data_IF_477621229979
#
_entry.id   IF_477621229979
#
_cell.length_a   1.000
_cell.length_b   1.000
_cell.length_c   1.000
_cell.angle_alpha   90.00
_cell.angle_beta   90.00
_cell.angle_gamma   90.00
#
_symmetry.space_group_name_H-M   'P 1'
#
loop_
_entity.id
_entity.type
_entity.pdbx_description
1 polymer ?
#
# COMPACT_ATOMS: atom_id res chain seq x y z
N UNK A 1 4.04 0.08 7.44
CA UNK A 1 2.96 0.72 7.14
C UNK A 1 2.21 -0.31 6.31
N UNK A 2 2.53 -1.49 6.27
CA UNK A 2 1.95 -2.92 5.47
C UNK A 2 2.10 -3.42 6.88
N UNK A 3 2.06 -3.78 7.99
CA UNK A 3 1.98 -4.13 9.06
C UNK A 3 0.81 -3.80 10.20
N UNK A 4 0.44 -2.71 9.94
CA UNK A 4 -0.44 -2.14 10.14
C UNK A 4 -1.80 -1.91 9.66
N UNK A 5 -1.79 -2.41 8.06
CA UNK A 5 -2.80 -2.63 7.30
C UNK A 5 -3.36 -3.69 7.71
N UNK A 6 -2.29 -5.20 7.68
CA UNK A 6 -2.89 -6.34 8.02
C UNK A 6 -3.59 -6.74 9.29
N UNK A 7 -3.31 -6.07 10.52
CA UNK A 7 -3.50 -5.76 12.14
C UNK A 7 -5.09 -5.49 11.72
N UNK A 8 -5.36 -4.41 11.14
CA UNK A 8 -6.44 -3.52 10.58
C UNK A 8 -7.53 -4.65 10.27
N UNK A 9 -6.95 -5.34 9.59
CA UNK A 9 -7.90 -6.35 8.36
C UNK A 9 -8.31 -7.27 9.16
N UNK A 10 -7.22 -8.02 9.99
CA UNK A 10 -7.22 -9.22 11.67
C UNK A 10 -8.55 -8.75 12.17
N UNK A 11 -8.43 -7.74 12.63
CA UNK A 11 -9.38 -6.89 13.80
C UNK A 11 -10.86 -6.97 13.32
N UNK A 12 -10.62 -5.82 11.68
CA UNK A 12 -12.00 -6.09 11.37
C UNK A 12 -12.82 -7.74 10.90
N UNK A 13 -11.74 -8.37 10.55
CA UNK A 13 -12.41 -9.90 10.67
C UNK A 13 -12.75 -10.26 12.09
N UNK A 14 -12.37 -9.98 13.03
CA UNK A 14 -12.31 -10.87 14.27
C UNK A 14 -14.26 -10.47 14.77
N UNK A 15 -13.82 -9.36 14.34
CA UNK A 15 -15.46 -8.74 14.82
C UNK A 15 -16.51 -9.60 14.14
N UNK A 16 -15.90 -9.63 12.62
CA UNK A 16 -17.31 -10.30 12.16
C UNK A 16 -17.63 -11.82 12.48
N UNK A 17 -16.56 -12.29 12.63
CA UNK A 17 -16.76 -13.97 13.24
C UNK A 17 -17.18 -14.05 14.44
N UNK A 18 -16.80 -13.04 15.64
CA UNK A 18 -17.35 -13.19 16.64
C UNK A 18 -19.02 -11.96 17.10
N UNK A 19 -19.12 -11.08 16.77
CA UNK A 19 -20.61 -10.70 16.48
C UNK A 19 -21.74 -10.85 15.75
N UNK A 20 -21.33 -11.46 14.63
CA UNK A 20 -22.38 -11.81 13.75
C UNK A 20 -22.83 -12.94 13.88
N UNK A 21 -22.50 -14.28 14.38
CA UNK A 21 -23.17 -15.30 15.14
C UNK A 21 -23.84 -14.98 16.17
N UNK A 22 -23.21 -14.53 17.17
CA UNK A 22 -24.13 -13.64 18.46
C UNK A 22 -25.17 -12.76 18.27
N UNK A 23 -25.50 -11.98 17.19
CA UNK A 23 -26.60 -11.09 16.40
C UNK A 23 -27.59 -12.21 15.95
N UNK A 24 -27.56 -13.62 15.32
CA UNK A 24 -28.25 -14.29 14.84
C UNK A 24 -28.50 -14.70 15.88
N UNK A 25 -28.16 -15.31 16.70
CA UNK A 25 -28.45 -16.07 18.14
C UNK A 25 -29.88 -15.85 18.95
N UNK A 26 -29.09 -14.06 18.86
CA UNK A 26 -29.76 -13.05 19.86
C UNK A 26 -31.12 -13.21 19.08
N UNK A 27 -31.45 -12.88 17.72
CA UNK A 27 -32.76 -12.72 17.08
C UNK A 27 -33.32 -13.87 16.92
N UNK A 28 -33.06 -14.74 16.28
CA UNK A 28 -33.91 -16.11 16.87
C UNK A 28 -34.06 -16.64 17.91
N UNK A 29 -33.18 -16.73 19.17
CA UNK A 29 -34.04 -17.03 20.61
C UNK A 29 -34.89 -16.34 20.94
N UNK A 30 -35.20 -14.83 20.87
CA UNK A 30 -36.30 -13.96 21.06
C UNK A 30 -37.52 -14.75 20.25
N UNK A 31 -36.73 -14.58 19.03
CA UNK A 31 -38.33 -14.74 18.21
C UNK A 31 -39.10 -16.62 18.75
N UNK A 32 -38.33 -17.15 18.83
CA UNK A 32 -39.05 -18.71 19.19
C UNK A 32 -39.23 -18.63 20.55
N UNK A 33 -38.58 -17.83 21.25
CA UNK A 33 -39.57 -17.32 22.53
C UNK A 33 -40.87 -16.84 22.73
N UNK A 34 -40.48 -15.94 21.61
CA UNK A 34 -42.28 -15.32 21.79
C UNK A 34 -43.09 -15.95 21.38
N UNK A 35 -42.76 -17.04 19.81
CA UNK A 35 -43.50 -17.98 19.84
C UNK A 35 -44.14 -19.23 20.81
N UNK A 36 -43.06 -19.79 21.50
CA UNK A 36 -43.27 -20.62 22.51
C UNK A 36 -44.37 -20.18 23.58
N UNK A 37 -44.06 -18.77 23.92
CA UNK A 37 -44.92 -18.17 24.69
C UNK A 37 -46.69 -17.83 24.48
N UNK A 38 -46.79 -17.49 23.06
CA UNK A 38 -48.28 -17.50 22.62
C UNK A 38 -48.77 -18.85 21.96
N UNK A 39 -48.04 -19.77 22.25
CA UNK A 39 -48.52 -21.55 22.03
C UNK A 39 -48.74 -21.73 23.45
N UNK A 40 -48.16 -21.34 24.72
CA UNK A 40 -48.06 -21.52 25.95
C UNK A 40 -50.01 -21.36 25.96
N UNK A 41 -49.96 -19.83 25.63
CA UNK A 41 -50.97 -19.05 25.97
C UNK A 41 -52.51 -19.70 25.85
N UNK A 42 -52.29 -20.05 23.97
CA UNK A 42 -53.28 -20.99 23.30
C UNK A 42 -53.71 -22.08 24.29
N UNK A 43 -53.06 -23.09 24.23
CA UNK A 43 -52.77 -24.46 25.19
C UNK A 43 -53.50 -23.74 25.98
N UNK A 44 -53.26 -23.13 27.32
CA UNK A 44 -54.07 -22.69 28.58
C UNK A 44 -55.48 -22.63 28.64
N UNK A 45 -55.80 -21.87 27.04
CA UNK A 45 -57.15 -20.86 26.75
C UNK A 45 -57.81 -22.43 26.45
N UNK A 46 -57.13 -23.24 25.30
CA UNK A 46 -58.02 -24.45 25.32
C UNK A 46 -58.26 -25.19 26.26
N UNK A 47 -57.84 -25.67 27.05
CA UNK A 47 -57.87 -26.27 27.95
C UNK A 47 -58.76 -26.03 28.99
N UNK A 48 -58.92 -24.58 29.39
CA UNK A 48 -59.70 -23.67 30.49
C UNK A 48 -61.39 -24.24 29.90
N UNK A 49 -60.92 -23.33 28.07
CA UNK A 49 -62.55 -23.51 27.62
C UNK A 49 -62.73 -25.02 27.60
N UNK A 50 -62.12 -26.25 27.34
CA UNK A 50 -63.48 -27.53 27.18
C UNK A 50 -63.56 -27.64 28.54
N UNK A 51 -62.65 -27.28 30.13
CA UNK A 51 -63.20 -28.07 31.25
C UNK A 51 -64.46 -26.82 31.33
N UNK A 52 -64.36 -25.64 31.14
CA UNK A 52 -65.79 -24.80 31.44
C UNK A 52 -67.09 -25.47 30.60
N UNK A 53 -66.65 -26.15 28.91
CA UNK A 53 -67.76 -26.83 28.30
C UNK A 53 -68.16 -27.96 29.16
N UNK A 54 -67.51 -28.32 29.58
CA UNK A 54 -68.08 -29.74 30.45
C UNK A 54 -68.65 -29.53 32.03
N UNK A 55 -68.16 -28.24 32.16
CA UNK A 55 -69.07 -27.79 33.72
C UNK A 55 -70.21 -27.69 32.74
N UNK A 56 -70.43 -26.53 31.97
CA UNK A 56 -71.85 -26.46 31.54
C UNK A 56 -72.53 -27.77 30.94
N UNK A 57 -72.44 -28.36 30.71
CA UNK A 57 -73.13 -29.80 30.34
C UNK A 57 -73.56 -30.45 31.23
N UNK A 58 -72.54 -30.58 32.18
CA UNK A 58 -73.17 -31.03 33.57
C UNK A 58 -74.33 -30.96 34.62
N UNK A 59 -74.06 -29.28 34.30
CA UNK A 59 -74.79 -28.07 34.90
C UNK A 59 -76.21 -27.99 33.94
N UNK A 60 -76.57 -28.05 32.71
CA UNK A 60 -77.78 -28.24 32.03
C UNK A 60 -78.32 -29.58 32.10
N UNK A 61 -77.25 -30.99 32.16
CA UNK A 61 -78.16 -31.94 32.87
C UNK A 61 -78.75 -32.12 33.81
N UNK A 62 -77.49 -31.53 34.85
CA UNK A 62 -78.45 -31.44 36.77
C UNK A 62 -80.06 -30.97 36.18
N UNK A 63 -80.07 -29.88 35.65
CA UNK A 63 -81.26 -28.63 35.54
C UNK A 63 -82.57 -29.39 34.39
N UNK A 64 -81.74 -30.45 33.73
CA UNK A 64 -83.26 -31.14 33.05
C UNK A 64 -83.77 -32.27 33.42
N UNK A 65 -82.63 -33.26 34.37
CA UNK A 65 -82.96 -34.47 35.09
C UNK A 65 -83.53 -34.61 35.94
N UNK A 66 -83.48 -33.30 37.01
CA UNK A 66 -84.55 -33.53 38.32
C UNK A 66 -85.64 -32.63 38.02
N UNK A 67 -86.46 -33.34 38.61
CA UNK A 67 -87.83 -33.16 38.31
C UNK A 67 -88.20 -32.65 39.89
N UNK A 68 -87.36 -33.35 41.25
CA UNK A 68 -87.35 -32.73 42.10
C UNK A 68 -87.15 -31.37 42.99
N UNK A 69 -86.42 -30.58 41.78
CA UNK A 69 -85.55 -29.23 42.13
C UNK A 69 -87.14 -28.47 42.50
N UNK A 70 -86.53 -27.51 43.88
CA UNK A 70 -87.43 -26.15 43.86
C UNK A 70 -87.77 -25.21 43.22
N UNK A 71 -88.48 -24.33 42.97
CA UNK A 71 -88.63 -22.96 42.49
C UNK A 71 -87.10 -22.47 42.28
N UNK A 72 -86.81 -21.58 43.50
CA UNK A 72 -85.76 -21.12 43.54
C UNK A 72 -84.36 -21.83 43.29
N UNK A 73 -84.20 -23.37 43.45
CA UNK A 73 -82.68 -23.90 42.99
C UNK A 73 -82.51 -24.05 41.91
N UNK A 74 -83.71 -24.02 40.52
CA UNK A 74 -84.05 -23.86 39.12
C UNK A 74 -83.41 -22.73 38.88
N UNK A 75 -83.75 -21.44 39.62
CA UNK A 75 -83.95 -20.06 39.33
C UNK A 75 -81.98 -19.58 39.51
N UNK A 76 -81.27 -20.50 40.72
CA UNK A 76 -80.08 -20.08 40.68
C UNK A 76 -79.19 -21.07 40.25
N UNK A 77 -79.43 -22.12 39.56
CA UNK A 77 -78.77 -22.91 38.57
C UNK A 77 -78.87 -22.60 37.19
N UNK A 78 -80.22 -21.37 36.35
CA UNK A 78 -80.36 -21.24 35.54
C UNK A 78 -79.36 -19.79 35.39
N UNK A 79 -79.06 -18.74 36.76
CA UNK A 79 -77.88 -18.11 36.99
C UNK A 79 -76.68 -18.32 36.77
N UNK A 80 -76.33 -19.60 37.23
CA UNK A 80 -74.79 -20.21 37.12
C UNK A 80 -75.07 -20.62 35.64
N UNK A 81 -75.96 -21.02 35.05
CA UNK A 81 -75.27 -21.44 33.39
C UNK A 81 -75.27 -20.34 33.03
N UNK A 82 -75.89 -19.16 32.79
CA UNK A 82 -75.92 -17.97 32.17
C UNK A 82 -74.56 -16.93 32.44
N UNK A 83 -73.86 -17.58 33.96
CA UNK A 83 -72.86 -16.75 34.08
C UNK A 83 -71.85 -17.72 33.27
N UNK A 84 -71.39 -19.20 33.18
CA UNK A 84 -70.89 -19.76 32.87
C UNK A 84 -71.13 -19.53 31.37
N UNK A 85 -72.04 -20.24 30.80
CA UNK A 85 -72.35 -19.09 29.04
C UNK A 85 -71.19 -18.01 29.03
N UNK A 86 -71.15 -16.87 29.62
CA UNK A 86 -71.11 -15.42 29.49
C UNK A 86 -69.31 -15.94 29.32
N UNK A 87 -68.70 -16.43 30.36
CA UNK A 87 -67.49 -16.07 30.49
C UNK A 87 -66.33 -17.34 29.57
N UNK A 88 -67.62 -18.62 29.13
CA UNK A 88 -67.15 -19.19 28.12
C UNK A 88 -67.15 -18.66 26.51
N UNK A 89 -67.89 -17.61 26.43
CA UNK A 89 -68.50 -16.72 25.56
C UNK A 89 -66.94 -15.58 25.05
N UNK A 90 -66.37 -15.21 26.62
CA UNK A 90 -65.46 -14.38 26.98
C UNK A 90 -64.31 -15.25 26.42
N UNK A 91 -64.25 -16.39 26.69
CA UNK A 91 -62.75 -17.24 26.72
C UNK A 91 -63.14 -17.58 25.78
N UNK A 92 -63.55 -17.95 24.21
CA UNK A 92 -63.84 -18.24 22.77
C UNK A 92 -63.18 -17.04 22.46
N UNK A 93 -63.65 -15.69 22.78
CA UNK A 93 -63.23 -14.39 22.02
C UNK A 93 -61.55 -14.63 22.10
N UNK A 94 -61.06 -14.62 23.13
CA UNK A 94 -59.60 -14.55 23.69
C UNK A 94 -59.17 -15.46 22.90
N UNK A 95 -59.19 -16.85 22.60
CA UNK A 95 -58.84 -17.92 21.70
C UNK A 95 -58.91 -17.10 20.12
N UNK A 96 -59.42 -16.70 19.92
CA UNK A 96 -59.91 -16.35 18.41
C UNK A 96 -58.91 -15.04 18.08
N UNK A 97 -58.68 -14.34 19.45
CA UNK A 97 -57.84 -13.08 19.41
C UNK A 97 -56.22 -13.61 18.82
N UNK A 98 -56.10 -14.74 20.05
CA UNK A 98 -54.71 -15.44 19.71
C UNK A 98 -54.31 -16.08 18.68
N UNK A 99 -55.56 -16.90 17.83
CA UNK A 99 -55.25 -17.37 17.00
C UNK A 99 -54.90 -15.93 15.90
N UNK A 100 -55.30 -15.12 15.32
CA UNK A 100 -55.16 -14.22 14.82
C UNK A 100 -53.46 -13.31 14.98
N UNK A 101 -53.23 -13.41 16.23
CA UNK A 101 -51.99 -12.85 16.37
C UNK A 101 -50.71 -14.14 16.21
N UNK A 102 -50.86 -15.53 16.18
CA UNK A 102 -50.40 -16.05 15.32
C UNK A 102 -50.43 -16.15 14.00
N UNK A 103 -51.52 -16.16 13.46
CA UNK A 103 -51.75 -15.51 12.64
C UNK A 103 -50.55 -14.77 11.54
N UNK A 104 -50.94 -13.50 12.44
CA UNK A 104 -49.73 -12.30 12.09
C UNK A 104 -48.73 -12.84 12.14
N UNK A 105 -48.07 -13.44 13.48
CA UNK A 105 -46.78 -13.41 13.34
C UNK A 105 -45.83 -14.73 12.01
N UNK A 106 -47.02 -15.43 11.70
CA UNK A 106 -46.68 -16.60 10.47
C UNK A 106 -46.45 -15.72 9.23
N UNK A 107 -47.14 -14.75 9.22
CA UNK A 107 -47.05 -14.12 7.81
C UNK A 107 -46.27 -12.93 7.98
N UNK A 108 -45.49 -12.63 8.87
CA UNK A 108 -44.32 -12.06 9.30
C UNK A 108 -43.27 -12.87 8.65
N UNK A 109 -43.28 -13.98 8.52
CA UNK A 109 -41.87 -14.97 8.07
C UNK A 109 -41.38 -15.14 9.36
N UNK A 110 -42.09 -15.35 10.68
CA UNK A 110 -41.35 -15.61 11.93
C UNK A 110 -41.40 -17.32 11.83
N UNK A 111 -40.29 -18.10 11.10
CA UNK A 111 -41.01 -19.32 11.39
C UNK A 111 -39.54 -19.96 12.71
N UNK A 112 -40.27 -20.52 13.47
CA UNK A 112 -39.14 -21.11 14.30
C UNK A 112 -38.03 -22.07 13.44
N UNK A 113 -36.65 -21.58 13.65
CA UNK A 113 -35.71 -21.85 13.15
C UNK A 113 -34.56 -22.22 14.35
N UNK A 114 -33.61 -23.43 13.99
CA UNK A 114 -32.74 -24.15 14.78
C UNK A 114 -31.96 -22.53 14.40
N UNK A 115 -31.02 -21.87 15.57
CA UNK A 115 -30.21 -21.22 15.57
C UNK A 115 -28.77 -21.80 14.94
N UNK A 116 -28.26 -22.94 15.40
CA UNK A 116 -27.12 -23.59 15.47
C UNK A 116 -26.87 -23.62 13.60
N UNK A 117 -27.89 -24.42 12.80
CA UNK A 117 -28.08 -24.31 11.44
C UNK A 117 -28.06 -22.54 10.42
N UNK A 118 -28.83 -21.58 11.26
CA UNK A 118 -28.25 -20.55 10.68
C UNK A 118 -26.90 -20.06 10.87
N UNK A 119 -26.19 -20.13 11.70
CA UNK A 119 -24.74 -19.74 12.23
C UNK A 119 -24.10 -20.71 10.90
N UNK A 120 -24.02 -21.76 10.65
CA UNK A 120 -23.63 -22.87 10.05
C UNK A 120 -23.38 -22.27 8.90
N UNK A 121 -24.72 -21.90 8.12
CA UNK A 121 -24.54 -20.95 6.59
C UNK A 121 -24.21 -19.82 6.81
N UNK A 122 -23.78 -19.09 7.55
CA UNK A 122 -23.01 -17.84 7.91
C UNK A 122 -21.76 -18.19 7.53
N UNK A 123 -21.14 -19.03 8.28
CA UNK A 123 -20.09 -19.87 8.37
C UNK A 123 -19.14 -19.81 6.97
N UNK A 124 -20.33 -21.03 6.14
CA UNK A 124 -20.26 -21.43 4.73
C UNK A 124 -19.93 -20.22 3.95
N UNK A 125 -20.37 -19.18 4.03
CA UNK A 125 -20.34 -18.02 3.23
C UNK A 125 -19.47 -16.85 3.36
N UNK A 126 -18.93 -16.84 4.87
CA UNK A 126 -17.71 -16.21 5.09
C UNK A 126 -16.38 -17.11 4.58
N UNK A 127 -16.14 -18.71 4.35
CA UNK A 127 -15.30 -19.04 4.23
C UNK A 127 -14.89 -19.26 2.48
N UNK A 128 -16.20 -18.99 1.66
CA UNK A 128 -16.65 -18.54 -0.09
C UNK A 128 -15.87 -17.17 0.07
N UNK A 129 -16.46 -16.59 0.74
CA UNK A 129 -15.79 -14.69 0.46
C UNK A 129 -14.50 -14.88 0.66
N UNK A 130 -14.38 -15.89 1.41
CA UNK A 130 -12.45 -15.59 1.66
C UNK A 130 -11.60 -16.29 0.63
N UNK A 131 -12.51 -17.70 0.01
CA UNK A 131 -12.01 -18.50 -0.81
C UNK A 131 -11.89 -17.36 -2.01
N UNK A 132 -12.84 -16.97 -2.29
CA UNK A 132 -13.01 -16.18 -3.75
C UNK A 132 -11.69 -14.95 -3.55
N UNK A 133 -11.85 -13.98 -2.37
CA UNK A 133 -10.90 -13.00 -2.37
C UNK A 133 -9.46 -13.36 -2.17
N UNK A 134 -8.94 -14.03 -1.47
CA UNK A 134 -7.80 -15.12 -1.59
C UNK A 134 -7.04 -15.66 -2.36
N UNK A 135 -8.35 -16.42 -3.39
CA UNK A 135 -8.12 -16.88 -5.03
C UNK A 135 -7.81 -15.98 -5.54
N UNK A 136 -8.52 -14.83 -5.21
CA UNK A 136 -8.16 -13.38 -6.47
C UNK A 136 -6.96 -13.01 -6.18
N UNK A 137 -6.82 -12.75 -4.81
CA UNK A 137 -5.22 -12.15 -4.41
C UNK A 137 -4.06 -13.03 -4.78
N UNK A 138 -4.10 -14.09 -4.92
CA UNK A 138 -3.26 -15.47 -5.13
C UNK A 138 -2.91 -15.51 -6.99
N UNK A 139 -3.79 -15.64 -7.61
CA UNK A 139 -3.76 -14.89 -9.02
C UNK A 139 -3.57 -13.93 -9.02
N UNK A 140 -3.89 -12.65 -8.91
CA UNK A 140 -3.45 -11.33 -9.01
C UNK A 140 -1.82 -11.92 -8.70
N UNK A 141 -1.39 -12.47 -7.66
CA UNK A 141 0.16 -12.34 -7.07
C UNK A 141 1.06 -13.11 -8.39
N UNK A 142 0.18 -14.32 -8.64
CA UNK A 142 0.71 -15.44 -9.72
C UNK A 142 0.83 -15.03 -11.46
N UNK A 143 -0.43 -13.83 -11.60
CA UNK A 143 -0.52 -13.56 -12.84
C UNK A 143 -0.59 -12.37 -12.92
N UNK A 144 -0.50 -11.34 -12.02
CA UNK A 144 -0.34 -9.71 -12.36
C UNK A 144 -1.75 -9.30 -13.13
N UNK A 145 -2.73 -9.44 -12.50
CA UNK A 145 -3.86 -9.79 -13.05
C UNK A 145 -4.21 -7.92 -13.02
N UNK A 146 -4.51 -7.56 -12.06
CA UNK A 146 -5.13 -6.08 -11.55
C UNK A 146 -4.17 -4.82 -11.50
N UNK A 147 -2.79 -5.26 -11.91
CA UNK A 147 -1.80 -4.43 -12.13
C UNK A 147 -1.01 -4.80 -12.34
N UNK A 148 -0.42 -4.70 -13.77
CA UNK A 148 0.76 -5.32 -14.26
C UNK A 148 2.40 -4.50 -13.45
N UNK A 149 3.03 -5.04 -12.17
CA UNK A 149 3.62 -4.34 -12.17
C UNK A 149 4.74 -4.21 -12.86
N UNK A 150 5.75 -2.96 -12.87
CA UNK A 150 6.29 -3.20 -14.09
C UNK A 150 7.63 -3.96 -13.75
N UNK A 151 7.74 -5.04 -14.66
CA UNK A 151 9.03 -5.85 -14.25
C UNK A 151 10.14 -5.34 -13.88
N UNK A 152 10.58 -5.52 -12.78
CA UNK A 152 11.90 -5.20 -12.31
C UNK A 152 12.43 -5.73 -12.79
N UNK A 153 14.16 -4.88 -13.17
CA UNK A 153 15.39 -5.67 -13.56
C UNK A 153 16.23 -5.06 -12.81
N UNK A 154 17.15 -6.21 -12.61
CA UNK A 154 18.14 -5.39 -11.68
C UNK A 154 19.43 -4.72 -12.49
N UNK A 155 19.91 -3.40 -12.11
CA UNK A 155 20.81 -2.43 -12.67
C UNK A 155 22.08 -3.05 -12.55
N UNK A 156 22.78 -2.90 -13.57
CA UNK A 156 24.00 -3.73 -13.51
C UNK A 156 25.13 -2.56 -12.94
N UNK A 157 26.02 -3.04 -11.99
CA UNK A 157 26.88 -1.80 -11.37
C UNK A 157 27.54 -1.20 -12.14
N UNK A 158 28.37 0.40 -11.97
CA UNK A 158 28.34 1.06 -13.06
C UNK A 158 30.15 0.74 -13.35
N UNK A 159 30.54 0.45 -14.81
CA UNK A 159 32.07 0.47 -14.55
C UNK A 159 32.62 2.04 -14.36
N UNK A 160 33.94 1.67 -13.82
CA UNK A 160 35.09 2.71 -13.68
C UNK A 160 35.90 2.57 -13.99
N UNK A 161 36.56 3.54 -14.59
CA UNK A 161 38.25 2.86 -15.71
C UNK A 161 38.96 4.30 -15.35
N UNK A 162 40.22 4.28 -14.50
CA UNK A 162 41.09 5.26 -14.03
C UNK A 162 41.82 5.14 -15.58
N UNK A 163 41.68 6.41 -16.29
CA UNK A 163 42.44 6.14 -17.49
C UNK A 163 44.54 6.84 -16.83
N UNK A 164 44.56 7.52 -15.78
CA UNK A 164 45.24 8.31 -15.57
C UNK A 164 45.34 8.64 -14.07
N UNK A 165 46.56 9.32 -12.85
CA UNK A 165 46.43 10.22 -12.42
C UNK A 165 47.48 10.72 -12.09
N UNK A 166 47.56 12.38 -11.70
CA UNK A 166 48.89 13.01 -12.00
C UNK A 166 48.38 14.24 -11.27
N UNK A 167 49.78 14.78 -10.48
CA UNK A 167 49.81 16.20 -10.11
C UNK A 167 50.19 17.19 -10.92
N UNK A 168 49.33 18.30 -10.92
CA UNK A 168 49.20 19.74 -11.56
C UNK A 168 50.15 20.54 -10.76
N UNK A 169 51.18 21.55 -10.99
CA UNK A 169 51.53 22.29 -9.76
C UNK A 169 51.40 23.44 -10.24
N UNK A 170 51.37 24.19 -9.40
CA UNK A 170 50.90 25.47 -9.46
C UNK A 170 52.62 26.34 -9.73
N UNK A 171 52.47 27.40 -10.46
CA UNK A 171 53.86 28.35 -11.21
C UNK A 171 54.63 28.36 -10.01
N UNK A 172 55.83 27.64 -10.08
CA UNK A 172 57.33 27.88 -8.90
C UNK A 172 57.60 29.05 -9.75
N UNK A 173 58.87 29.62 -9.16
CA UNK A 173 59.83 29.95 -9.30
C UNK A 173 61.10 29.12 -8.98
N UNK A 174 61.26 29.15 -10.16
CA UNK A 174 62.90 28.23 -10.21
C UNK A 174 64.28 28.67 -9.70
N UNK A 175 65.38 28.62 -9.38
CA UNK A 175 66.78 29.27 -9.36
C UNK A 175 67.07 30.36 -10.04
N UNK A 176 66.51 30.36 -11.20
CA UNK A 176 66.81 31.41 -12.39
C UNK A 176 65.47 32.22 -11.87
N UNK A 177 64.91 32.52 -11.30
CA UNK A 177 64.15 33.56 -11.41
C UNK A 177 63.08 33.34 -12.83
N UNK A 178 62.73 32.55 -13.30
CA UNK A 178 61.71 32.16 -14.52
C UNK A 178 60.27 31.42 -14.01
N UNK A 179 59.86 31.93 -14.34
CA UNK A 179 58.05 31.20 -13.88
C UNK A 179 58.20 30.46 -14.53
N UNK A 180 57.88 29.42 -14.53
CA UNK A 180 57.10 27.94 -15.33
C UNK A 180 55.92 27.50 -14.81
N UNK A 181 54.98 26.83 -15.47
CA UNK A 181 53.73 26.60 -15.10
C UNK A 181 54.13 24.73 -15.88
N UNK A 182 53.94 24.11 -14.38
CA UNK A 182 54.09 22.20 -14.52
C UNK A 182 53.19 21.65 -14.40
N UNK A 183 52.55 21.30 -15.84
CA UNK A 183 51.77 20.37 -16.07
C UNK A 183 51.87 18.59 -15.35
N UNK A 184 52.94 18.36 -15.32
CA UNK A 184 53.19 16.65 -14.60
C UNK A 184 54.13 16.74 -13.60
N UNK A 185 54.29 16.45 -12.58
CA UNK A 185 55.46 15.86 -12.25
C UNK A 185 55.55 14.39 -12.07
N UNK A 186 56.82 13.64 -13.12
CA UNK A 186 56.77 12.57 -13.18
C UNK A 186 57.56 12.20 -11.99
N UNK A 187 57.46 12.16 -11.25
CA UNK A 187 57.74 11.65 -9.62
C UNK A 187 56.69 12.02 -8.64
N UNK A 188 55.17 11.57 -8.46
CA UNK A 188 54.56 11.17 -7.38
C UNK A 188 55.16 10.29 -6.34
N UNK A 189 55.63 10.61 -5.38
CA UNK A 189 55.14 9.73 -4.40
C UNK A 189 53.96 9.52 -3.80
N UNK A 190 53.58 8.31 -4.08
CA UNK A 190 52.13 8.12 -3.13
C UNK A 190 52.14 8.25 -1.41
N UNK A 191 53.67 7.93 -0.84
CA UNK A 191 53.39 8.14 0.29
C UNK A 191 53.85 9.43 1.02
N UNK A 192 53.89 10.55 0.49
CA UNK A 192 54.32 12.22 0.88
C UNK A 192 53.57 12.50 2.15
N UNK A 193 53.80 12.55 2.88
CA UNK A 193 52.88 12.78 4.76
C UNK A 193 52.43 14.24 4.32
N UNK A 194 50.98 14.16 3.80
CA UNK A 194 50.02 15.33 3.52
C UNK A 194 50.06 16.36 4.94
N UNK A 195 50.50 17.22 4.62
CA UNK A 195 50.03 18.36 5.77
C UNK A 195 48.25 18.17 5.66
N UNK A 196 48.58 18.52 7.54
CA UNK A 196 47.32 17.83 7.89
C UNK A 196 45.81 17.86 7.48
N UNK A 197 45.39 16.71 7.76
CA UNK A 197 43.53 16.28 7.22
C UNK A 197 42.69 17.64 7.30
N UNK A 198 42.68 19.00 8.05
CA UNK A 198 41.95 20.13 7.60
C UNK A 198 42.13 21.16 7.04
N UNK A 199 43.26 20.92 6.35
CA UNK A 199 43.56 22.00 5.08
C UNK A 199 42.47 21.69 3.90
N UNK A 200 41.13 22.51 3.70
CA UNK A 200 40.22 22.56 2.79
C UNK A 200 40.19 21.68 1.58
N UNK A 201 38.91 21.55 1.26
CA UNK A 201 38.76 20.35 -0.06
C UNK A 201 39.10 21.67 -1.54
N UNK A 202 40.02 21.09 -2.34
CA UNK A 202 40.90 21.84 -2.91
C UNK A 202 41.47 22.93 -2.85
N UNK A 203 42.31 22.26 -1.85
CA UNK A 203 43.85 23.15 -1.65
C UNK A 203 45.06 22.00 -1.92
N UNK A 204 45.90 23.07 -2.16
CA UNK A 204 47.17 22.89 -2.78
C UNK A 204 48.11 22.06 -1.90
N UNK A 205 48.65 21.12 -2.49
CA UNK A 205 48.94 20.22 -1.55
C UNK A 205 50.64 20.12 -2.21
N UNK A 206 51.77 19.76 -1.46
CA UNK A 206 53.08 19.98 -2.31
C UNK A 206 53.21 18.29 -2.40
N UNK A 207 54.07 18.33 -3.44
CA UNK A 207 54.65 17.02 -4.52
C UNK A 207 56.14 17.50 -4.90
N UNK A 208 57.18 16.31 -4.64
CA UNK A 208 58.37 16.64 -5.09
C UNK A 208 58.41 16.65 -6.58
N UNK A 209 59.27 17.58 -6.96
CA UNK A 209 59.22 17.47 -8.72
C UNK A 209 60.67 17.07 -9.43
N UNK A 210 61.46 16.07 -9.83
CA UNK A 210 62.36 16.02 -10.24
C UNK A 210 62.90 17.18 -11.19
N UNK A 211 61.83 17.43 -12.03
CA UNK A 211 62.44 18.63 -13.13
C UNK A 211 62.54 20.15 -12.47
N UNK A 212 62.69 20.12 -11.28
CA UNK A 212 62.82 21.07 -10.64
C UNK A 212 63.80 21.07 -9.55
N UNK A 213 63.67 19.81 -8.60
CA UNK A 213 64.41 19.79 -7.69
C UNK A 213 63.75 20.58 -6.43
N UNK A 214 62.61 20.51 -6.32
CA UNK A 214 62.22 20.84 -5.09
C UNK A 214 60.95 20.63 -5.28
N UNK A 215 60.14 20.97 -3.93
CA UNK A 215 58.45 20.86 -3.84
C UNK A 215 58.18 21.77 -4.21
N UNK A 216 56.78 21.20 -5.22
CA UNK A 216 56.31 22.01 -5.97
C UNK A 216 54.59 21.75 -5.72
N UNK A 217 53.86 23.14 -4.88
CA UNK A 217 52.43 22.91 -4.50
C UNK A 217 51.62 22.69 -5.46
N UNK A 218 50.67 22.29 -5.31
CA UNK A 218 49.80 21.83 -6.60
C UNK A 218 48.73 21.00 -6.81
N UNK A 219 47.71 20.46 -7.11
CA UNK A 219 46.84 19.96 -7.12
C UNK A 219 46.63 17.88 -7.59
N UNK A 220 46.38 16.96 -6.82
CA UNK A 220 46.11 15.66 -7.87
C UNK A 220 44.96 15.73 -8.92
N UNK A 221 45.40 15.56 -9.76
CA UNK A 221 44.25 15.03 -11.02
C UNK A 221 43.91 14.08 -11.54
N UNK A 222 42.61 13.55 -11.89
CA UNK A 222 42.73 12.54 -12.16
C UNK A 222 41.51 12.37 -13.78
N UNK A 223 41.77 11.06 -14.94
CA UNK A 223 41.23 11.23 -15.59
C UNK A 223 40.92 10.01 -15.46
N UNK A 224 39.21 9.77 -15.35
CA UNK A 224 38.79 8.50 -15.00
C UNK A 224 37.23 8.65 -16.21
N UNK A 225 36.95 7.59 -16.46
CA UNK A 225 35.82 7.23 -17.58
C UNK A 225 34.77 6.34 -16.29
N UNK A 226 33.61 7.03 -16.18
CA UNK A 226 32.12 5.81 -15.94
C UNK A 226 31.27 5.58 -16.88
N UNK A 227 30.56 4.89 -16.76
CA UNK A 227 29.73 4.01 -17.34
C UNK A 227 28.63 3.65 -16.77
N UNK A 228 27.10 3.98 -17.00
CA UNK A 228 26.17 3.97 -15.98
C UNK A 228 25.05 3.42 -17.39
N UNK A 229 24.14 2.11 -16.66
CA UNK A 229 23.59 1.45 -17.17
C UNK A 229 22.11 1.96 -16.98
N UNK A 230 21.79 2.90 -16.24
CA UNK A 230 20.35 3.16 -15.62
C UNK A 230 20.36 4.08 -14.50
N UNK A 231 19.20 4.41 -13.98
CA UNK A 231 19.33 5.30 -12.86
C UNK A 231 19.52 4.67 -11.88
N UNK A 232 20.85 4.05 -11.40
CA UNK A 232 20.79 3.18 -10.28
C UNK A 232 21.44 3.92 -8.80
N UNK A 233 20.85 5.38 -8.61
CA UNK A 233 21.05 6.20 -7.79
C UNK A 233 19.50 6.29 -7.14
N UNK A 234 18.20 5.97 -7.38
CA UNK A 234 17.25 5.54 -7.69
C UNK A 234 16.85 5.13 -6.17
N UNK A 235 16.17 5.45 -4.76
CA UNK A 235 15.96 4.98 -3.92
C UNK A 235 17.46 4.60 -2.68
N UNK A 236 18.70 5.21 -3.22
CA UNK A 236 20.09 5.07 -2.55
C UNK A 236 20.87 6.45 -2.73
N UNK A 237 20.16 7.49 -3.06
CA UNK A 237 20.21 9.23 -2.98
C UNK A 237 20.45 9.68 -1.79
N UNK A 238 21.23 10.49 -1.31
CA UNK A 238 21.07 11.65 0.33
C UNK A 238 19.84 12.27 0.36
N UNK A 239 19.73 12.47 -0.84
CA UNK A 239 18.34 13.52 -0.50
C UNK A 239 16.75 12.65 -0.91
N UNK A 240 16.27 11.63 -0.39
CA UNK A 240 15.08 10.79 -0.98
C UNK A 240 14.25 11.83 -0.94
N UNK A 241 13.89 12.95 -0.01
CA UNK A 241 12.69 13.51 0.10
C UNK A 241 12.72 14.54 -1.07
N UNK A 242 13.50 14.00 -1.97
CA UNK A 242 13.67 15.52 -3.39
C UNK A 242 13.40 14.37 -4.20
N UNK A 243 13.06 12.76 -4.83
CA UNK A 243 13.45 11.78 -5.60
C UNK A 243 12.12 12.00 -6.41
N UNK A 244 11.74 11.50 -7.25
CA UNK A 244 10.58 12.05 -7.93
C UNK A 244 9.87 10.74 -8.11
N UNK A 245 8.55 11.04 -7.72
CA UNK A 245 7.42 10.14 -7.66
C UNK A 245 6.82 9.98 -8.70
N UNK A 246 7.19 10.81 -9.60
CA UNK A 246 5.66 10.86 -11.07
C UNK A 246 6.33 10.19 -12.27
N UNK A 247 7.91 9.39 -11.88
CA UNK A 247 8.35 9.49 -13.30
C UNK A 247 7.69 7.91 -13.84
N UNK A 248 7.57 7.89 -15.08
CA UNK A 248 7.67 6.09 -15.55
C UNK A 248 8.26 5.60 -14.44
N UNK A 249 7.66 4.17 -14.60
CA UNK A 249 8.19 2.65 -13.73
C UNK A 249 9.02 2.22 -14.64
N UNK A 250 8.97 2.28 -15.79
CA UNK A 250 10.56 1.60 -16.46
C UNK A 250 11.45 2.03 -16.42
N UNK A 251 11.35 3.43 -16.66
CA UNK A 251 12.79 4.51 -15.68
C UNK A 251 13.16 3.90 -14.41
N UNK A 252 12.60 2.94 -13.98
CA UNK A 252 13.40 2.35 -12.54
C UNK A 252 14.13 1.31 -13.04
N UNK A 253 13.97 0.60 -14.05
CA UNK A 253 14.87 -0.72 -14.84
C UNK A 253 15.60 0.00 -15.47
N UNK A 254 17.24 -1.42 -15.94
CA UNK A 254 17.93 -0.23 -16.82
C UNK A 254 17.85 -0.25 -17.94
N UNK A 255 18.47 0.74 -18.45
CA UNK A 255 18.39 2.05 -20.11
C UNK A 255 17.54 0.42 -20.98
N UNK A 256 18.77 -0.55 -21.13
CA UNK A 256 18.09 -1.32 -22.05
C UNK A 256 16.47 -1.89 -21.94
N UNK A 257 16.07 -1.72 -20.94
CA UNK A 257 14.71 -1.87 -20.32
C UNK A 257 13.55 -0.86 -20.28
N UNK A 258 13.97 0.46 -20.99
CA UNK A 258 13.31 1.22 -21.29
C UNK A 258 12.27 1.09 -22.44
N UNK A 259 12.24 -0.12 -22.97
CA UNK A 259 11.23 -0.21 -24.21
C UNK A 259 10.09 -0.55 -23.53
N UNK A 260 8.93 -0.07 -24.30
CA UNK A 260 7.38 -0.31 -24.17
C UNK A 260 7.22 -1.77 -25.18
N UNK A 261 6.56 -2.29 -24.69
CA UNK A 261 5.60 -3.46 -25.36
C UNK A 261 5.49 -3.16 -26.49
N UNK A 262 4.98 -2.64 -26.96
CA UNK A 262 4.93 -2.12 -28.92
C UNK A 262 5.91 -2.23 -29.35
N UNK A 263 7.75 -2.06 -29.25
CA UNK A 263 8.59 -2.22 -29.87
C UNK A 263 9.13 -0.78 -31.13
N UNK A 264 8.30 0.33 -30.81
CA UNK A 264 8.61 0.95 -31.79
C UNK A 264 8.97 2.06 -31.27
N UNK A 265 9.28 2.39 -29.53
CA UNK A 265 10.04 3.59 -29.07
C UNK A 265 10.74 3.03 -27.77
N UNK A 266 12.47 3.50 -28.42
CA UNK A 266 13.18 3.58 -27.43
C UNK A 266 12.94 4.92 -26.69
N UNK A 267 12.75 4.43 -25.26
CA UNK A 267 12.72 5.73 -24.48
C UNK A 267 13.97 6.30 -23.93
N UNK A 268 15.02 5.46 -24.05
CA UNK A 268 16.57 5.62 -23.44
C UNK A 268 17.21 7.19 -24.98
N UNK A 269 16.69 6.77 -26.13
CA UNK A 269 16.58 7.96 -26.69
C UNK A 269 15.98 9.44 -26.27
N UNK A 270 14.97 9.34 -25.95
CA UNK A 270 14.88 10.09 -25.01
C UNK A 270 15.08 10.94 -23.80
N UNK A 271 16.31 10.33 -23.20
CA UNK A 271 16.73 10.63 -22.16
C UNK A 271 18.56 11.70 -22.64
N UNK A 272 18.06 12.40 -22.83
CA UNK A 272 19.22 13.48 -23.44
C UNK A 272 19.24 14.99 -22.28
N UNK A 273 20.47 15.28 -21.92
CA UNK A 273 21.21 16.40 -21.18
C UNK A 273 20.88 18.11 -22.02
N UNK A 274 19.78 18.61 -21.66
CA UNK A 274 19.57 20.14 -22.09
C UNK A 274 20.27 20.54 -23.06
N UNK A 275 21.15 20.96 -21.83
CA UNK A 275 22.08 22.22 -22.15
C UNK A 275 23.05 22.07 -20.47
N UNK A 276 24.48 22.13 -21.00
CA UNK A 276 25.39 22.15 -19.46
C UNK A 276 25.17 23.59 -19.05
N UNK A 277 24.13 22.81 -17.82
CA UNK A 277 23.91 24.53 -17.11
C UNK A 277 25.17 24.77 -16.69
N UNK A 278 25.89 26.55 -16.61
CA UNK A 278 26.77 26.85 -15.90
C UNK A 278 27.57 26.22 -14.36
N UNK A 279 26.18 25.28 -13.88
CA UNK A 279 26.07 25.32 -12.49
C UNK A 279 26.32 24.14 -11.96
N UNK A 280 27.02 23.27 -13.00
CA UNK A 280 27.88 22.12 -12.81
C UNK A 280 29.00 22.20 -12.32
N UNK A 281 29.58 21.36 -11.18
CA UNK A 281 30.75 21.50 -10.68
C UNK A 281 31.80 20.88 -11.62
N UNK A 282 30.77 20.11 -12.44
CA UNK A 282 31.87 19.03 -13.99
C UNK A 282 31.41 19.82 -15.10
N UNK A 283 32.95 20.02 -15.51
CA UNK A 283 32.63 20.40 -17.33
C UNK A 283 32.34 19.20 -17.83
N UNK A 284 32.23 18.22 -17.57
CA UNK A 284 32.33 17.33 -18.50
C UNK A 284 30.59 16.92 -18.37
N UNK A 285 30.15 16.30 -19.91
CA UNK A 285 28.41 15.71 -20.42
C UNK A 285 28.45 14.44 -19.79
N UNK A 286 27.61 14.36 -19.75
CA UNK A 286 27.00 12.60 -20.07
C UNK A 286 26.66 12.42 -21.74
N UNK A 287 27.23 11.07 -22.13
CA UNK A 287 26.97 10.79 -23.60
C UNK A 287 26.97 8.93 -23.62
N UNK A 288 25.28 9.32 -24.39
CA UNK A 288 24.61 8.59 -24.30
C UNK A 288 25.34 7.62 -25.36
N UNK A 289 25.36 6.21 -25.40
CA UNK A 289 25.09 5.22 -26.29
C UNK A 289 23.84 4.44 -26.55
N UNK A 290 23.31 4.79 -27.35
CA UNK A 290 21.98 4.20 -28.08
C UNK A 290 21.82 2.87 -28.28
N UNK A 291 23.07 2.39 -28.64
CA UNK A 291 23.47 1.11 -29.25
C UNK A 291 24.02 0.15 -28.25
N UNK A 292 24.40 0.82 -27.20
CA UNK A 292 24.98 -0.65 -26.33
C UNK A 292 23.60 0.18 -24.77
N UNK A 293 23.03 0.87 -24.97
CA UNK A 293 22.11 1.43 -23.98
C UNK A 293 22.96 1.36 -22.58
N UNK A 294 24.05 2.41 -22.68
CA UNK A 294 24.69 2.80 -21.74
C UNK A 294 24.56 4.71 -21.95
N UNK A 295 24.77 5.69 -20.59
CA UNK A 295 25.34 6.87 -20.63
C UNK A 295 27.08 6.43 -20.05
N UNK A 296 27.83 7.61 -20.23
CA UNK A 296 29.25 7.71 -19.99
C UNK A 296 29.28 8.94 -19.46
N UNK A 297 30.21 9.04 -18.60
CA UNK A 297 31.21 10.46 -18.06
C UNK A 297 32.52 10.39 -18.51
N UNK A 298 33.19 11.08 -19.11
CA UNK A 298 34.56 11.17 -18.81
C UNK A 298 35.32 12.24 -18.42
N UNK A 299 35.59 12.10 -16.86
CA UNK A 299 35.91 13.17 -15.93
C UNK A 299 37.79 13.11 -16.33
N UNK A 300 37.87 14.67 -15.98
CA UNK A 300 39.17 14.98 -15.64
C UNK A 300 39.52 15.75 -15.30
N UNK A 301 39.88 16.29 -14.12
CA UNK A 301 40.54 17.33 -12.98
C UNK A 301 40.66 16.41 -11.91
N UNK A 302 40.17 17.57 -10.75
CA UNK A 302 41.09 17.68 -9.91
C UNK A 302 40.56 16.04 -8.57
N UNK A 303 41.56 15.22 -7.97
CA UNK A 303 40.79 13.74 -7.75
C UNK A 303 39.92 14.20 -6.49
N UNK A 304 40.41 15.16 -5.50
CA UNK A 304 39.27 15.11 -4.23
C UNK A 304 37.68 15.26 -4.99
N UNK A 305 37.78 15.90 -6.00
CA UNK A 305 35.74 15.97 -6.14
C UNK A 305 35.50 14.80 -6.58
N UNK A 306 36.04 13.69 -7.13
CA UNK A 306 35.75 12.44 -7.45
C UNK A 306 35.56 11.67 -6.17
N UNK A 307 36.31 11.98 -4.67
CA UNK A 307 36.43 11.04 -3.67
C UNK A 307 35.30 11.53 -2.29
N UNK A 308 34.70 13.03 -3.14
CA UNK A 308 33.19 13.35 -2.14
C UNK A 308 32.47 12.57 -2.38
N UNK A 309 31.53 12.20 -0.88
CA UNK A 309 30.48 11.63 -0.94
C UNK A 309 29.20 12.51 -0.77
N UNK A 310 29.20 13.60 -2.23
CA UNK A 310 28.00 14.46 -2.42
C UNK A 310 27.17 13.83 -3.83
N UNK A 311 26.06 14.34 -4.14
CA UNK A 311 25.14 14.49 -4.84
C UNK A 311 25.65 15.40 -5.66
N UNK A 312 26.13 15.52 -6.88
CA UNK A 312 25.92 17.11 -7.58
C UNK A 312 25.22 16.74 -8.41
N UNK A 313 24.98 18.20 -8.36
CA UNK A 313 24.39 18.74 -9.79
C UNK A 313 25.10 18.53 -11.07
N UNK A 314 24.47 18.12 -12.12
CA UNK A 314 24.93 17.73 -13.44
C UNK A 314 24.39 18.27 -14.24
N UNK A 315 23.00 18.78 -14.69
CA UNK A 315 22.49 19.10 -16.43
C UNK A 315 20.46 18.69 -15.36
N UNK A 316 19.77 19.46 -16.37
CA UNK A 316 18.66 19.08 -16.23
C UNK A 316 17.93 18.13 -17.30
N UNK A 317 17.11 17.05 -16.85
CA UNK A 317 16.61 16.15 -17.67
C UNK A 317 15.06 16.13 -18.08
N UNK A 318 14.55 15.95 -19.16
CA UNK A 318 13.37 15.71 -19.29
C UNK A 318 13.13 14.13 -19.48
N UNK A 319 11.86 13.69 -18.24
CA UNK A 319 11.88 12.33 -18.43
C UNK A 319 10.25 12.40 -18.60
N UNK A 320 9.66 10.97 -18.98
CA UNK A 320 8.24 10.98 -18.90
C UNK A 320 7.77 10.52 -17.60
N UNK A 321 6.36 11.35 -17.69
CA UNK A 321 5.89 11.15 -16.41
C UNK A 321 4.41 10.28 -16.37
N UNK A 322 3.66 9.48 -15.13
CA UNK A 322 3.00 8.83 -15.14
C UNK A 322 2.02 9.66 -15.25
N UNK A 323 0.93 9.49 -16.09
CA UNK A 323 0.01 10.32 -16.43
C UNK A 323 -1.42 9.65 -15.44
N UNK A 324 -2.04 10.87 -14.67
CA UNK A 324 -2.91 10.89 -13.71
C UNK A 324 -3.95 9.96 -14.25
N UNK A 325 -4.43 10.20 -15.45
CA UNK A 325 -5.68 10.07 -16.15
C UNK A 325 -6.08 8.36 -16.73
N UNK A 326 -4.59 7.93 -17.72
CA UNK A 326 -4.41 6.91 -18.46
C UNK A 326 -3.11 5.98 -17.85
N UNK A 327 -2.87 5.07 -17.15
CA UNK A 327 -1.81 4.31 -16.64
C UNK A 327 -0.79 3.50 -18.01
N UNK A 328 -1.56 3.44 -19.05
CA UNK A 328 -1.67 2.69 -19.52
C UNK A 328 -0.52 2.68 -21.10
N UNK A 329 0.08 4.16 -21.44
CA UNK A 329 0.40 4.16 -22.10
C UNK A 329 1.43 5.72 -21.64
N UNK A 330 2.68 6.14 -21.75
CA UNK A 330 3.40 7.51 -22.08
C UNK A 330 3.10 7.99 -23.19
N UNK A 331 2.00 8.88 -22.91
CA UNK A 331 1.70 10.05 -23.75
C UNK A 331 2.89 11.23 -23.71
N UNK A 332 3.16 11.96 -24.53
CA UNK A 332 4.19 13.08 -24.40
C UNK A 332 4.18 14.25 -23.41
N UNK A 333 3.22 13.72 -22.33
CA UNK A 333 3.88 14.54 -21.19
C UNK A 333 5.53 14.19 -20.58
N UNK A 334 6.15 15.07 -20.57
CA UNK A 334 7.56 15.09 -20.28
C UNK A 334 7.79 16.24 -19.03
N UNK A 335 8.31 16.04 -18.07
CA UNK A 335 9.16 17.25 -16.88
C UNK A 335 9.91 17.00 -16.68
N UNK A 336 11.00 18.20 -16.63
CA UNK A 336 12.34 18.40 -16.45
C UNK A 336 12.54 17.99 -14.96
N UNK A 337 13.73 17.18 -14.66
CA UNK A 337 14.37 17.20 -13.72
C UNK A 337 15.75 17.16 -13.00
N UNK A 338 16.47 17.41 -12.26
CA UNK A 338 18.12 17.57 -11.65
C UNK A 338 18.54 16.34 -11.72
N UNK A 339 19.58 16.06 -13.00
CA UNK A 339 20.34 14.92 -12.90
C UNK A 339 21.75 15.42 -11.96
N UNK A 340 21.39 14.07 -10.46
CA UNK A 340 22.85 14.53 -10.01
C UNK A 340 23.82 13.07 -10.18
N UNK A 341 25.43 13.27 -9.75
CA UNK A 341 25.84 12.61 -9.65
C UNK A 341 26.50 12.32 -8.39
N UNK A 342 26.49 11.14 -8.34
CA UNK A 342 27.52 10.71 -6.59
C UNK A 342 28.72 9.97 -7.39
N UNK A 343 29.98 10.81 -7.07
CA UNK A 343 31.12 10.10 -7.89
C UNK A 343 32.19 9.20 -7.25
N UNK A 344 31.90 8.73 -6.02
CA UNK A 344 32.42 7.89 -4.68
C UNK A 344 31.21 7.03 -4.78
N UNK A 345 30.06 7.18 -4.55
CA UNK A 345 29.02 5.79 -4.77
C UNK A 345 28.51 5.37 -6.34
N UNK A 346 29.32 6.14 -6.65
CA UNK A 346 29.33 5.67 -8.28
C UNK A 346 27.69 5.30 -8.54
N UNK A 347 26.97 6.47 -8.82
CA UNK A 347 25.77 6.72 -8.85
C UNK A 347 25.15 7.87 -9.80
N UNK A 348 23.96 7.53 -10.85
CA UNK A 348 23.41 8.81 -11.83
C UNK A 348 21.91 8.68 -10.58
N UNK A 349 21.07 9.41 -10.29
CA UNK A 349 19.76 9.84 -9.94
C UNK A 349 19.58 11.12 -10.25
N UNK A 350 18.32 11.15 -10.30
CA UNK A 350 16.99 12.23 -10.42
C UNK A 350 16.43 12.64 -9.30
N UNK A 351 16.74 14.18 -8.99
CA UNK A 351 15.77 14.93 -7.96
C UNK A 351 14.99 15.94 -8.98
N UNK A 352 14.04 16.30 -7.86
CA UNK A 352 12.85 17.46 -8.26
C UNK A 352 13.50 18.78 -7.84
N UNK A 353 14.49 19.27 -7.48
CA UNK A 353 15.32 19.92 -6.60
C UNK A 353 16.70 19.98 -6.86
N UNK A 354 16.85 21.38 -7.86
CA UNK A 354 18.95 21.48 -7.82
C UNK A 354 19.46 22.01 -6.25
N UNK A 355 20.42 20.92 -6.60
CA UNK A 355 21.36 21.51 -5.16
C UNK A 355 22.66 21.40 -5.37
N UNK A 356 24.33 21.18 -4.49
CA UNK A 356 25.24 20.82 -4.98
C UNK A 356 25.79 21.43 -6.04
N UNK A 357 25.40 22.88 -6.43
CA UNK A 357 25.92 23.28 -7.87
C UNK A 357 27.41 24.10 -7.40
N UNK A 358 27.79 24.31 -8.81
CA UNK A 358 28.95 25.33 -8.48
C UNK A 358 28.24 26.41 -8.24
N UNK A 359 29.04 27.51 -7.31
CA UNK A 359 28.78 28.81 -6.20
C UNK A 359 29.35 29.59 -7.20
#
# INVERSE_FOLDING_TARGET
MELFKVLVIIGILGVFFGLGPLLIWFVQKHVNNKLNNVENIKLKIEVETITKQEKLKQKIAELVNNKALSVQEKTELQEEINTIQTELNQKQAELSHNQMLIGQLKAKKYTKRNPIKAIIIYYIIMLCIIAIFGGFIFLDNKYDITNSKPKTYTISEPKVEIESEWFEGYRSIDDNYQIKKYYKADGYDPNAEFGATKDWKGSPCQSYSHDVNHLVLGHQMIKVKYTFYGLNGLGRGKHREYEPTDIMPFMKNPFDKWEVKDNRIDFFNTFHTRNKDDDSQFNNMFINDPSNYYTELNYEGPKWLIEEDKDFFMDEVQCHIINPKDSRYPKDEMKNYYLHFNPKQRYITLYTKKFNTKN
#
